data_IF_438511260065
#
_entry.id   IF_438511260065
#
_cell.length_a   1.000
_cell.length_b   1.000
_cell.length_c   1.000
_cell.angle_alpha   90.00
_cell.angle_beta   90.00
_cell.angle_gamma   90.00
#
_symmetry.space_group_name_H-M   'P 1'
#
loop_
_entity.id
_entity.type
_entity.pdbx_description
1 polymer ?
#
# COMPACT_ATOMS: atom_id res chain seq x y z
N UNK A 1 26.48 22.51 -30.96
CA UNK A 1 26.08 21.56 -32.06
C UNK A 1 26.97 19.62 -31.61
N UNK A 2 25.40 19.37 -31.52
CA UNK A 2 25.79 17.59 -31.16
C UNK A 2 26.28 17.33 -29.93
N UNK A 3 25.16 16.95 -29.30
CA UNK A 3 23.79 16.12 -29.48
C UNK A 3 24.54 14.59 -29.12
N UNK A 4 24.46 14.13 -27.87
CA UNK A 4 24.46 12.79 -27.92
C UNK A 4 23.19 12.92 -26.81
N UNK A 5 22.28 11.62 -27.36
CA UNK A 5 20.33 11.47 -26.79
C UNK A 5 20.85 10.58 -25.26
N UNK A 6 20.72 11.22 -24.19
CA UNK A 6 20.59 9.87 -23.13
C UNK A 6 18.81 9.47 -23.68
N UNK A 7 19.02 8.23 -23.79
CA UNK A 7 18.02 7.36 -23.80
C UNK A 7 17.93 6.34 -22.83
N UNK A 8 17.23 6.85 -21.96
CA UNK A 8 17.06 6.27 -20.72
C UNK A 8 15.49 6.27 -19.98
N UNK A 9 14.93 5.23 -20.33
CA UNK A 9 13.37 5.22 -20.63
C UNK A 9 13.31 5.43 -18.69
N UNK A 10 12.47 6.36 -17.67
CA UNK A 10 11.94 7.17 -16.84
C UNK A 10 10.94 5.65 -16.56
N UNK A 11 10.91 5.10 -15.37
CA UNK A 11 10.24 3.82 -15.47
C UNK A 11 9.49 4.46 -14.31
N UNK A 12 8.33 4.73 -14.28
CA UNK A 12 7.09 5.09 -13.45
C UNK A 12 6.72 3.81 -12.97
N UNK A 13 6.61 3.75 -12.03
CA UNK A 13 5.47 2.68 -10.53
C UNK A 13 4.50 3.50 -10.12
N UNK A 14 3.26 2.92 -9.96
CA UNK A 14 2.29 3.32 -9.18
C UNK A 14 1.86 2.15 -8.50
N UNK A 15 2.19 2.02 -7.03
CA UNK A 15 1.78 0.45 -6.65
C UNK A 15 0.39 0.80 -5.60
N UNK A 16 -0.62 0.25 -5.62
CA UNK A 16 -1.95 0.68 -5.00
C UNK A 16 -2.14 -1.05 -4.45
N UNK A 17 -2.10 -1.23 -3.39
CA UNK A 17 -2.58 -2.81 -2.39
C UNK A 17 -3.86 -2.55 -1.87
N UNK A 18 -4.45 -3.23 -2.37
CA UNK A 18 -5.65 -4.14 -1.37
C UNK A 18 -6.15 -5.54 -2.07
N UNK A 19 -6.51 -6.29 -0.94
CA UNK A 19 -6.61 -7.68 -1.51
C UNK A 19 -8.00 -8.04 -0.58
N UNK A 20 -8.98 -9.49 -1.17
CA UNK A 20 -9.65 -10.57 -0.63
C UNK A 20 -10.76 -11.49 -1.35
N UNK A 21 -9.93 -12.69 -1.28
CA UNK A 21 -11.21 -13.78 -1.34
C UNK A 21 -11.43 -14.17 -2.17
N UNK A 22 -11.60 -15.74 -2.58
CA UNK A 22 -12.31 -16.75 -3.67
C UNK A 22 -12.32 -17.52 -3.03
N UNK A 23 -13.76 -18.09 -3.21
CA UNK A 23 -14.77 -19.36 -3.31
C UNK A 23 -14.40 -20.23 -4.22
N UNK A 24 -14.62 -21.64 -4.19
CA UNK A 24 -14.47 -22.24 -5.11
C UNK A 24 -15.62 -22.42 -5.89
N UNK A 25 -15.86 -22.51 -6.95
CA UNK A 25 -16.68 -23.68 -8.02
C UNK A 25 -16.22 -24.79 -8.56
N UNK A 26 -16.07 -25.65 -8.76
CA UNK A 26 -15.65 -27.15 -9.71
C UNK A 26 -16.64 -27.10 -10.96
N UNK A 27 -16.22 -27.30 -12.37
CA UNK A 27 -16.83 -27.94 -13.24
C UNK A 27 -17.11 -26.71 -14.07
N UNK A 28 -16.85 -26.72 -15.29
CA UNK A 28 -17.63 -26.57 -16.83
C UNK A 28 -17.31 -25.81 -17.51
N UNK A 29 -16.17 -27.00 -18.35
CA UNK A 29 -15.53 -26.21 -19.65
C UNK A 29 -16.78 -26.25 -20.34
N UNK A 30 -17.73 -26.57 -20.79
CA UNK A 30 -19.02 -26.38 -21.35
C UNK A 30 -19.68 -25.77 -21.65
N UNK A 31 -19.76 -24.30 -20.54
CA UNK A 31 -20.69 -23.31 -20.63
C UNK A 31 -20.54 -22.07 -21.23
N UNK A 32 -19.24 -21.94 -21.24
CA UNK A 32 -18.71 -20.69 -21.89
C UNK A 32 -19.28 -20.23 -23.13
N UNK A 33 -18.81 -21.03 -24.14
CA UNK A 33 -20.17 -20.95 -25.23
C UNK A 33 -21.33 -20.50 -25.04
N UNK A 34 -22.20 -20.75 -24.80
CA UNK A 34 -23.73 -20.46 -24.16
C UNK A 34 -24.16 -18.87 -23.30
N UNK A 35 -22.67 -18.35 -23.07
CA UNK A 35 -22.98 -17.08 -22.11
C UNK A 35 -22.69 -15.88 -22.82
N UNK A 36 -21.87 -16.50 -24.33
CA UNK A 36 -21.26 -15.42 -25.02
C UNK A 36 -22.66 -14.64 -26.15
N UNK A 37 -23.69 -15.93 -26.37
CA UNK A 37 -24.84 -15.00 -27.22
C UNK A 37 -25.97 -14.31 -26.23
N UNK A 38 -25.85 -13.84 -25.21
CA UNK A 38 -27.08 -13.57 -23.89
C UNK A 38 -26.52 -12.18 -23.70
N UNK A 39 -25.47 -11.54 -23.68
CA UNK A 39 -24.71 -10.11 -22.95
C UNK A 39 -25.71 -8.76 -23.86
N UNK A 40 -25.58 -9.00 -25.33
CA UNK A 40 -25.85 -8.41 -26.28
C UNK A 40 -27.02 -8.06 -26.16
N UNK A 41 -28.19 -8.76 -25.93
CA UNK A 41 -29.56 -8.51 -25.79
C UNK A 41 -29.81 -8.13 -24.53
N UNK A 42 -29.12 -7.89 -23.35
CA UNK A 42 -29.80 -7.08 -22.44
C UNK A 42 -29.55 -5.68 -22.25
N UNK A 43 -29.01 -5.35 -23.04
CA UNK A 43 -29.13 -3.72 -23.12
C UNK A 43 -30.17 -3.33 -23.95
N UNK A 44 -31.32 -2.50 -23.40
CA UNK A 44 -32.06 -1.74 -24.44
C UNK A 44 -31.73 -0.29 -23.92
N UNK A 45 -31.30 0.49 -25.23
CA UNK A 45 -30.84 1.97 -25.34
C UNK A 45 -31.77 2.77 -25.25
N UNK A 46 -32.03 3.15 -24.15
CA UNK A 46 -33.64 5.17 -24.21
C UNK A 46 -32.84 6.02 -24.16
N UNK A 47 -33.24 6.88 -24.93
CA UNK A 47 -33.29 8.41 -24.55
C UNK A 47 -33.23 8.76 -23.21
N UNK A 48 -32.94 9.85 -22.70
CA UNK A 48 -33.58 10.33 -20.95
C UNK A 48 -34.13 11.77 -21.35
N UNK A 49 -34.73 12.01 -20.98
CA UNK A 49 -35.83 12.66 -20.86
C UNK A 49 -35.35 14.13 -20.13
N UNK A 50 -34.58 14.05 -19.15
CA UNK A 50 -34.51 14.63 -18.02
C UNK A 50 -33.36 15.30 -18.51
N UNK A 51 -32.65 16.61 -18.54
CA UNK A 51 -31.69 17.53 -18.85
C UNK A 51 -30.79 17.76 -17.73
N UNK A 52 -31.32 17.51 -16.71
CA UNK A 52 -30.37 17.91 -15.42
C UNK A 52 -29.53 16.31 -15.65
N UNK A 53 -30.41 15.45 -15.07
CA UNK A 53 -29.44 14.24 -15.50
C UNK A 53 -28.63 14.25 -16.80
N UNK A 54 -29.31 14.65 -17.70
CA UNK A 54 -27.68 14.39 -19.14
C UNK A 54 -26.82 15.17 -18.85
N UNK A 55 -27.12 16.59 -17.93
CA UNK A 55 -25.49 17.35 -18.36
C UNK A 55 -25.10 16.92 -16.89
N UNK A 56 -25.78 16.51 -15.56
CA UNK A 56 -24.99 15.56 -14.50
C UNK A 56 -24.08 14.36 -14.80
N UNK A 57 -24.35 13.04 -15.62
CA UNK A 57 -24.13 12.23 -16.64
C UNK A 57 -23.41 12.19 -17.38
N UNK A 58 -23.31 13.41 -18.14
CA UNK A 58 -22.89 14.08 -19.59
C UNK A 58 -22.87 13.38 -20.36
N UNK A 59 -23.99 12.36 -20.80
CA UNK A 59 -25.10 11.61 -22.08
C UNK A 59 -26.20 11.84 -22.28
N UNK A 60 -26.80 10.94 -23.15
CA UNK A 60 -28.11 11.47 -23.42
C UNK A 60 -28.93 10.14 -23.63
N UNK A 61 -28.15 9.10 -23.35
CA UNK A 61 -28.73 7.89 -23.47
C UNK A 61 -28.46 7.23 -22.55
N UNK A 62 -29.49 6.32 -21.90
CA UNK A 62 -29.24 5.34 -21.00
C UNK A 62 -29.32 3.82 -21.46
N UNK A 63 -28.45 2.57 -21.09
CA UNK A 63 -27.46 3.03 -19.73
C UNK A 63 -26.52 4.08 -20.33
N UNK A 64 -25.98 5.16 -19.67
CA UNK A 64 -24.99 5.50 -20.18
C UNK A 64 -23.67 5.15 -20.40
N UNK A 65 -23.20 3.91 -20.08
CA UNK A 65 -21.96 2.71 -20.16
C UNK A 65 -22.45 2.42 -21.49
N UNK A 66 -23.19 2.22 -22.43
CA UNK A 66 -24.07 1.26 -23.22
C UNK A 66 -24.54 1.77 -24.77
N UNK A 67 -24.80 2.89 -24.44
CA UNK A 67 -25.47 2.96 -25.06
C UNK A 67 -25.28 4.79 -25.87
N UNK A 68 -24.67 5.31 -26.98
CA UNK A 68 -24.57 6.92 -27.75
C UNK A 68 -25.64 7.09 -28.52
N UNK A 69 -26.18 8.40 -28.41
CA UNK A 69 -26.69 8.82 -29.45
C UNK A 69 -26.10 8.55 -30.66
N UNK A 70 -26.71 7.97 -31.58
CA UNK A 70 -26.42 8.27 -33.20
C UNK A 70 -27.14 9.74 -33.91
N UNK A 71 -26.78 10.81 -34.08
CA UNK A 71 -27.18 11.78 -35.08
C UNK A 71 -28.01 11.12 -36.19
N UNK A 72 -27.33 10.01 -36.85
CA UNK A 72 -27.55 9.15 -38.40
C UNK A 72 -28.99 8.91 -38.06
N UNK A 73 -28.97 8.46 -36.78
CA UNK A 73 -30.31 7.23 -36.49
C UNK A 73 -31.10 8.01 -36.08
N UNK A 74 -30.82 8.92 -35.55
CA UNK A 74 -31.57 10.18 -34.26
C UNK A 74 -32.20 9.49 -33.18
N UNK A 75 -31.46 8.11 -32.69
CA UNK A 75 -31.75 7.20 -31.95
C UNK A 75 -30.99 6.69 -30.92
N UNK A 76 -31.27 6.39 -29.70
CA UNK A 76 -30.30 5.75 -28.54
C UNK A 76 -30.06 4.60 -29.45
N UNK A 77 -28.54 3.92 -29.52
CA UNK A 77 -28.16 3.36 -30.08
C UNK A 77 -26.81 2.29 -29.03
N UNK A 78 -26.95 0.79 -29.47
CA UNK A 78 -25.29 0.60 -28.64
C UNK A 78 -24.43 1.05 -29.19
N UNK A 79 -23.44 1.04 -28.47
CA UNK A 79 -22.07 1.65 -28.53
C UNK A 79 -21.23 0.76 -29.26
N UNK A 80 -20.57 1.18 -30.46
CA UNK A 80 -19.67 0.31 -31.27
C UNK A 80 -18.69 -0.51 -30.10
N UNK A 81 -18.34 0.28 -29.24
CA UNK A 81 -17.41 -0.14 -28.08
C UNK A 81 -18.13 -1.64 -27.53
N UNK A 82 -19.51 -1.97 -27.80
CA UNK A 82 -19.89 -3.51 -27.10
C UNK A 82 -20.46 -4.40 -28.02
N UNK A 83 -19.70 -3.83 -29.38
CA UNK A 83 -19.87 -4.69 -30.67
C UNK A 83 -18.99 -6.10 -29.71
N UNK A 84 -19.41 -7.29 -30.46
CA UNK A 84 -18.80 -8.33 -29.65
C UNK A 84 -17.09 -8.01 -30.60
N UNK A 85 -15.97 -8.46 -29.80
CA UNK A 85 -14.95 -8.43 -30.21
C UNK A 85 -15.09 -8.78 -31.91
N UNK A 86 -14.34 -7.61 -32.73
CA UNK A 86 -14.25 -8.04 -34.16
C UNK A 86 -13.08 -9.13 -33.75
N UNK A 87 -13.60 -10.34 -34.69
CA UNK A 87 -12.55 -10.94 -34.67
C UNK A 87 -11.26 -10.45 -35.57
N UNK A 88 -11.05 -8.75 -36.18
CA UNK A 88 -9.89 -8.58 -36.43
C UNK A 88 -9.00 -8.17 -34.95
N UNK A 89 -7.60 -8.84 -35.67
CA UNK A 89 -6.88 -8.82 -35.10
C UNK A 89 -6.01 -7.67 -34.67
N UNK A 90 -7.36 -6.37 -34.18
CA UNK A 90 -6.75 -5.19 -34.01
C UNK A 90 -6.22 -5.62 -32.32
N UNK A 91 -4.96 -5.56 -32.14
CA UNK A 91 -4.07 -5.29 -30.69
C UNK A 91 -4.28 -3.48 -30.64
N UNK A 92 -5.52 -2.81 -29.59
CA UNK A 92 -5.28 -1.71 -29.42
C UNK A 92 -3.61 -1.16 -29.31
N UNK A 93 -2.98 -0.69 -30.18
CA UNK A 93 -1.57 -0.19 -29.98
C UNK A 93 -1.53 0.87 -28.80
N UNK A 94 -0.82 0.44 -27.79
CA UNK A 94 -0.82 1.11 -26.48
C UNK A 94 0.14 2.16 -27.13
N UNK A 95 -0.82 2.92 -26.63
CA UNK A 95 -0.18 4.60 -26.04
C UNK A 95 0.69 5.06 -25.19
N UNK A 96 1.94 5.14 -25.66
CA UNK A 96 3.43 5.56 -24.72
C UNK A 96 2.64 6.72 -23.38
N UNK A 97 2.47 6.16 -22.53
CA UNK A 97 1.75 7.03 -21.65
C UNK A 97 3.11 8.49 -20.87
N UNK A 98 2.23 9.05 -20.67
CA UNK A 98 3.08 10.56 -20.04
C UNK A 98 3.69 10.01 -19.11
N UNK A 99 5.20 10.03 -18.80
CA UNK A 99 5.94 9.86 -17.75
C UNK A 99 6.44 11.14 -16.95
N UNK A 100 5.96 12.09 -16.93
CA UNK A 100 5.79 13.39 -16.46
C UNK A 100 5.17 12.86 -14.59
N UNK A 101 5.65 12.98 -13.88
CA UNK A 101 5.30 12.59 -12.35
C UNK A 101 4.43 13.62 -11.91
N UNK A 102 4.30 15.40 -12.33
CA UNK A 102 3.43 16.06 -12.20
C UNK A 102 2.37 16.11 -12.73
N UNK A 103 1.73 15.26 -13.93
CA UNK A 103 0.66 14.42 -14.39
C UNK A 103 0.27 13.36 -13.69
N UNK A 104 0.72 12.61 -13.30
CA UNK A 104 0.31 11.77 -12.71
C UNK A 104 0.15 11.90 -10.74
N UNK A 105 1.01 12.61 -10.17
CA UNK A 105 0.78 13.13 -8.50
C UNK A 105 -0.04 13.96 -8.76
N UNK A 106 -0.45 14.19 -7.01
CA UNK A 106 -1.16 15.17 -6.65
C UNK A 106 -0.75 16.48 -6.97
N UNK A 107 -1.00 17.48 -6.95
CA UNK A 107 -0.04 19.02 -7.64
C UNK A 107 -0.19 19.66 -5.49
N UNK A 108 0.07 20.48 -5.56
CA UNK A 108 0.24 21.03 -4.28
C UNK A 108 -1.39 21.76 -4.24
N UNK A 109 -1.82 22.24 -4.99
CA UNK A 109 -3.66 22.55 -4.85
C UNK A 109 -4.05 21.26 -4.44
N UNK A 110 -4.00 20.23 -5.25
CA UNK A 110 -4.76 18.78 -4.99
C UNK A 110 -4.58 18.37 -3.65
N UNK A 111 -3.42 17.98 -3.45
CA UNK A 111 -2.81 17.83 -1.95
C UNK A 111 -3.31 18.58 -0.85
N UNK A 112 -3.21 20.12 -0.70
CA UNK A 112 -4.16 21.11 -0.19
C UNK A 112 -5.60 20.98 -0.14
N UNK A 113 -6.57 20.27 -1.16
CA UNK A 113 -7.80 20.07 -1.56
C UNK A 113 -7.69 18.82 -0.51
N UNK A 114 -7.18 18.09 -0.34
CA UNK A 114 -7.20 16.35 0.89
C UNK A 114 -7.17 16.55 2.01
N UNK A 115 -6.94 18.15 2.49
CA UNK A 115 -6.47 18.46 3.74
C UNK A 115 -7.27 19.64 3.88
N UNK A 116 -8.43 20.05 3.48
CA UNK A 116 -9.56 20.49 3.99
C UNK A 116 -8.75 22.46 3.82
N UNK A 117 -8.13 22.19 3.02
CA UNK A 117 -6.99 23.94 2.74
C UNK A 117 -5.93 23.58 3.64
N UNK A 118 -5.58 23.22 4.54
CA UNK A 118 -4.61 22.79 5.67
C UNK A 118 -2.84 22.71 4.32
N UNK A 119 -2.12 23.64 4.55
CA UNK A 119 -0.74 22.83 3.71
C UNK A 119 -0.16 21.66 4.77
N UNK A 120 0.60 20.64 3.70
CA UNK A 120 1.55 19.50 4.48
C UNK A 120 2.74 19.77 4.60
N UNK A 121 3.00 19.99 5.55
CA UNK A 121 4.38 19.84 6.51
C UNK A 121 5.05 19.06 6.34
N UNK A 122 6.21 18.82 6.90
CA UNK A 122 6.64 17.80 7.36
C UNK A 122 7.19 16.32 6.28
N UNK A 123 6.46 16.82 5.08
CA UNK A 123 6.93 15.34 3.98
C UNK A 123 6.82 16.29 2.74
N UNK A 124 7.63 15.78 1.60
CA UNK A 124 7.95 16.54 0.61
C UNK A 124 6.32 15.93 -0.59
N UNK A 125 6.73 17.10 -1.69
CA UNK A 125 4.98 16.76 -2.11
C UNK A 125 5.14 15.21 -3.18
N UNK A 126 6.56 15.38 -3.06
CA UNK A 126 7.00 14.20 -4.36
C UNK A 126 9.01 14.42 -4.36
N UNK A 127 9.18 13.35 -4.35
CA UNK A 127 10.32 13.38 -4.13
C UNK A 127 10.97 12.28 -6.11
N UNK A 128 12.26 13.01 -6.41
CA UNK A 128 12.54 11.87 -7.70
C UNK A 128 14.41 10.86 -6.86
N UNK A 129 14.80 10.59 -7.52
CA UNK A 129 15.84 9.64 -7.03
C UNK A 129 15.85 8.65 -6.08
N UNK A 130 14.51 7.79 -6.65
CA UNK A 130 14.40 6.85 -5.63
C UNK A 130 14.68 5.13 -6.44
N UNK A 131 15.37 4.82 -5.52
CA UNK A 131 15.01 3.40 -5.90
C UNK A 131 14.11 2.34 -5.48
N UNK A 132 13.28 1.53 -5.97
CA UNK A 132 12.20 1.07 -5.84
C UNK A 132 12.08 -0.64 -5.79
N UNK A 133 11.84 -1.00 -5.08
CA UNK A 133 11.63 -2.53 -5.25
C UNK A 133 10.24 -3.09 -4.80
N UNK A 134 9.86 -3.82 -5.95
CA UNK A 134 8.16 -4.48 -5.32
C UNK A 134 8.60 -6.33 -4.94
N UNK A 135 8.10 -5.95 -3.50
CA UNK A 135 7.86 -7.78 -3.46
C UNK A 135 6.43 -8.05 -3.34
N UNK A 136 5.93 -8.58 -4.27
CA UNK A 136 4.79 -9.44 -4.62
C UNK A 136 4.93 -10.82 -4.26
N UNK A 137 5.64 -11.23 -3.56
CA UNK A 137 6.11 -12.37 -2.77
C UNK A 137 6.18 -11.96 -1.22
N UNK A 138 5.35 -12.26 -0.61
CA UNK A 138 5.41 -12.24 0.66
C UNK A 138 6.83 -12.21 1.38
N UNK A 139 6.93 -13.49 1.00
CA UNK A 139 8.52 -14.33 1.59
C UNK A 139 9.61 -13.10 1.02
N UNK A 140 9.44 -13.11 -0.07
CA UNK A 140 10.65 -12.07 -0.37
C UNK A 140 10.94 -10.87 0.60
N UNK A 141 9.64 -9.73 0.69
CA UNK A 141 9.81 -9.45 1.62
C UNK A 141 10.33 -9.44 3.37
N UNK A 142 9.93 -10.58 3.43
CA UNK A 142 10.02 -11.14 5.12
C UNK A 142 11.73 -11.17 4.93
N UNK A 143 12.44 -11.74 3.96
CA UNK A 143 13.55 -11.97 4.00
C UNK A 143 14.24 -10.77 3.40
N UNK A 144 13.96 -9.87 2.72
CA UNK A 144 14.23 -8.55 2.82
C UNK A 144 14.85 -7.84 4.26
N UNK A 145 13.47 -7.65 4.75
CA UNK A 145 13.62 -6.93 5.91
C UNK A 145 14.55 -7.93 7.49
N UNK A 146 14.50 -8.59 7.03
CA UNK A 146 15.21 -10.03 7.84
C UNK A 146 16.86 -9.20 7.64
N UNK A 147 17.38 -9.04 6.18
CA UNK A 147 18.73 -9.15 5.71
C UNK A 147 19.11 -7.76 6.44
N UNK A 148 18.18 -6.69 6.21
CA UNK A 148 18.20 -5.25 6.87
C UNK A 148 18.55 -5.30 7.89
N UNK A 149 17.42 -5.98 8.67
CA UNK A 149 17.79 -6.03 10.35
C UNK A 149 18.73 -6.44 10.82
N UNK A 150 19.34 -7.42 10.36
CA UNK A 150 20.35 -8.07 10.67
C UNK A 150 21.66 -7.79 10.48
N UNK A 151 21.73 -6.29 9.50
CA UNK A 151 22.84 -5.22 8.68
C UNK A 151 23.09 -4.22 9.32
N UNK A 152 21.94 -3.87 10.38
CA UNK A 152 22.67 -3.04 11.42
C UNK A 152 23.39 -2.84 12.45
N UNK A 153 24.55 -2.08 12.63
CA UNK A 153 25.67 -2.06 13.03
C UNK A 153 26.67 -1.07 14.22
N UNK A 154 25.20 0.02 14.24
CA UNK A 154 25.76 1.29 15.53
C UNK A 154 24.75 1.91 16.06
N UNK A 155 24.90 2.10 17.19
CA UNK A 155 24.10 3.16 18.02
C UNK A 155 23.15 3.94 17.41
N UNK A 156 23.39 4.65 16.18
CA UNK A 156 23.04 5.83 15.02
C UNK A 156 21.68 4.95 14.44
N UNK A 157 21.62 3.60 14.21
CA UNK A 157 21.09 2.78 13.23
C UNK A 157 19.49 2.56 14.05
N UNK A 158 18.43 2.78 13.34
CA UNK A 158 17.22 2.87 13.56
C UNK A 158 16.16 1.97 12.91
N UNK A 159 15.31 0.97 13.76
CA UNK A 159 14.21 -0.30 13.29
C UNK A 159 13.06 0.34 13.38
N UNK A 160 12.14 0.80 13.02
CA UNK A 160 11.04 1.59 13.13
C UNK A 160 10.01 0.93 12.38
N UNK A 161 9.49 0.28 12.94
CA UNK A 161 7.77 -0.47 12.24
C UNK A 161 6.41 -0.03 13.24
N UNK A 162 5.52 0.38 11.94
CA UNK A 162 3.89 0.08 12.76
C UNK A 162 2.84 -1.03 11.53
N UNK A 163 2.07 -1.41 12.38
CA UNK A 163 1.15 -2.62 11.73
C UNK A 163 0.04 -2.77 12.33
N UNK A 164 -0.96 -3.32 11.38
CA UNK A 164 -2.33 -3.18 11.82
C UNK A 164 -2.50 -4.47 12.95
N UNK A 165 -1.75 -5.93 13.20
CA UNK A 165 -1.27 -6.56 14.05
C UNK A 165 -0.14 -6.77 14.03
N UNK A 166 0.21 -7.43 15.09
CA UNK A 166 2.12 -8.37 15.33
C UNK A 166 1.76 -9.42 16.56
N UNK A 167 2.61 -10.50 15.48
CA UNK A 167 3.35 -11.84 16.26
C UNK A 167 4.80 -11.71 16.67
N UNK A 168 4.78 -13.15 17.43
CA UNK A 168 6.09 -13.69 17.10
C UNK A 168 6.17 -14.76 16.32
N UNK A 169 6.88 -13.88 14.93
CA UNK A 169 6.54 -15.10 13.87
C UNK A 169 8.18 -15.40 13.39
N UNK A 170 8.36 -16.63 12.55
CA UNK A 170 9.10 -17.23 11.78
C UNK A 170 9.36 -16.26 11.05
N UNK A 171 10.90 -15.15 10.94
CA UNK A 171 11.05 -14.48 9.68
C UNK A 171 11.38 -15.35 8.31
N UNK A 172 11.87 -16.49 8.47
CA UNK A 172 12.55 -17.31 7.11
C UNK A 172 12.60 -18.86 7.75
N UNK A 173 11.17 -19.45 7.49
CA UNK A 173 10.88 -21.15 7.15
C UNK A 173 11.65 -21.83 6.91
N UNK A 174 12.15 -21.48 6.05
CA UNK A 174 13.34 -22.20 5.13
C UNK A 174 15.39 -22.24 5.47
N UNK A 175 15.15 -21.16 6.79
CA UNK A 175 16.43 -21.45 7.39
C UNK A 175 16.70 -22.68 8.57
N UNK A 176 17.77 -23.05 8.17
CA UNK A 176 18.17 -24.78 8.71
C UNK A 176 17.64 -24.08 10.44
N UNK A 177 18.17 -23.30 11.11
CA UNK A 177 17.71 -22.93 12.25
C UNK A 177 16.59 -21.73 12.06
N UNK A 178 15.08 -21.88 11.56
CA UNK A 178 14.22 -21.36 11.48
C UNK A 178 13.68 -20.46 12.97
N UNK A 179 14.00 -21.14 14.05
CA UNK A 179 13.74 -20.43 15.53
C UNK A 179 14.69 -19.12 15.58
N UNK A 180 16.11 -19.05 15.05
CA UNK A 180 16.52 -17.90 15.54
C UNK A 180 16.53 -16.94 14.29
N UNK A 181 15.19 -17.25 13.56
CA UNK A 181 14.58 -16.13 12.57
C UNK A 181 13.49 -15.60 13.17
N UNK A 182 13.05 -16.10 14.49
CA UNK A 182 11.85 -15.18 14.68
C UNK A 182 12.07 -14.09 14.88
N UNK A 183 10.94 -13.40 15.07
CA UNK A 183 10.97 -11.71 15.11
C UNK A 183 11.86 -11.22 16.26
N UNK A 184 11.32 -11.91 17.52
CA UNK A 184 12.25 -11.71 19.07
C UNK A 184 13.15 -11.83 18.96
N UNK A 185 14.18 -12.61 18.28
CA UNK A 185 15.39 -13.06 18.59
C UNK A 185 16.06 -12.19 17.48
N UNK A 186 15.50 -11.39 16.22
CA UNK A 186 15.98 -10.75 15.50
C UNK A 186 16.00 -9.42 16.28
N UNK A 187 14.93 -9.02 16.74
CA UNK A 187 14.97 -7.42 17.66
C UNK A 187 16.21 -8.05 19.03
N UNK A 188 16.23 -8.58 19.44
CA UNK A 188 17.67 -9.16 20.60
C UNK A 188 18.34 -8.90 19.88
N UNK A 189 19.04 -9.27 18.49
CA UNK A 189 20.14 -8.91 17.67
C UNK A 189 20.67 -7.17 17.47
N UNK A 190 19.28 -7.23 16.61
CA UNK A 190 18.89 -5.40 16.46
C UNK A 190 19.78 -5.21 17.59
N UNK A 191 19.16 -5.24 19.12
CA UNK A 191 19.35 -4.36 20.05
C UNK A 191 20.82 -4.45 20.68
N UNK A 192 21.42 -5.26 20.42
CA UNK A 192 22.74 -5.83 20.97
C UNK A 192 23.64 -5.24 20.12
N UNK A 193 23.29 -4.75 18.51
CA UNK A 193 24.44 -3.56 17.64
C UNK A 193 23.86 -2.47 17.95
N UNK A 194 23.65 -2.12 18.88
CA UNK A 194 22.55 -0.67 19.56
C UNK A 194 21.68 0.01 19.02
N UNK A 195 21.13 -0.71 18.44
CA UNK A 195 20.24 0.33 16.95
C UNK A 195 19.16 0.52 17.97
N UNK A 196 18.54 1.91 17.58
CA UNK A 196 17.01 1.83 18.16
C UNK A 196 15.86 1.56 17.49
N UNK A 197 14.95 0.79 18.48
CA UNK A 197 14.22 0.20 18.08
C UNK A 197 12.32 0.68 18.36
N UNK A 198 11.54 1.19 17.54
CA UNK A 198 10.29 1.44 17.85
C UNK A 198 9.60 0.80 17.36
N UNK A 199 8.24 0.27 17.83
CA UNK A 199 7.08 -0.66 16.95
C UNK A 199 5.97 0.57 17.85
N UNK A 200 4.86 0.61 16.89
CA UNK A 200 3.60 1.16 16.67
C UNK A 200 2.49 0.13 15.92
N UNK A 201 1.79 -0.26 17.33
CA UNK A 201 0.99 -1.58 16.76
C UNK A 201 -0.60 -0.94 16.97
N UNK A 202 -1.34 -1.16 16.33
CA UNK A 202 -3.04 -1.21 16.76
C UNK A 202 -3.61 -1.69 17.55
N UNK A 203 -3.92 -1.17 18.62
CA UNK A 203 -4.55 -1.64 19.82
C UNK A 203 -5.85 -2.26 19.19
N UNK A 204 -6.25 -3.69 18.87
CA UNK A 204 -7.37 -4.24 18.56
C UNK A 204 -7.34 -5.80 19.42
N UNK A 205 -8.60 -6.13 19.37
CA UNK A 205 -8.66 -7.46 19.53
C UNK A 205 -7.92 -8.87 19.40
N UNK A 206 -6.70 -8.95 18.66
CA UNK A 206 -5.75 -10.10 18.99
C UNK A 206 -4.45 -9.72 19.43
N UNK A 207 -4.77 -8.40 20.09
CA UNK A 207 -3.11 -7.86 20.70
C UNK A 207 -2.40 -9.35 21.44
N UNK A 208 -3.28 -9.99 21.84
CA UNK A 208 -2.56 -11.16 22.46
C UNK A 208 -1.66 -11.87 22.12
N UNK A 209 -1.87 -11.96 20.19
CA UNK A 209 -0.71 -12.65 19.89
C UNK A 209 0.37 -11.89 19.94
N UNK A 210 0.65 -10.37 20.04
CA UNK A 210 1.53 -9.58 19.68
C UNK A 210 1.98 -9.50 21.58
N UNK A 211 1.60 -9.83 22.64
CA UNK A 211 2.39 -9.56 23.56
C UNK A 211 3.96 -10.11 23.82
N UNK A 212 4.04 -11.23 23.36
CA UNK A 212 5.69 -11.55 23.36
C UNK A 212 6.30 -10.75 22.69
N UNK A 213 6.03 -10.22 21.72
CA UNK A 213 6.78 -9.30 20.97
C UNK A 213 6.61 -7.95 22.40
N UNK A 214 5.84 -7.64 22.73
CA UNK A 214 5.80 -6.47 23.14
C UNK A 214 6.53 -6.31 24.53
N UNK A 215 6.91 -7.92 25.80
CA UNK A 215 7.06 -8.32 26.93
C UNK A 215 8.56 -8.36 26.30
N UNK A 216 9.52 -8.54 25.25
CA UNK A 216 10.41 -8.85 24.98
C UNK A 216 11.38 -7.19 24.99
N UNK A 217 10.38 -6.57 23.64
CA UNK A 217 10.81 -5.05 23.34
C UNK A 217 10.86 -3.90 24.56
N UNK A 218 9.58 -4.42 25.72
CA UNK A 218 9.88 -3.43 27.11
C UNK A 218 10.12 -3.88 27.99
N UNK A 219 10.35 -5.09 28.56
CA UNK A 219 10.54 -5.74 29.27
C UNK A 219 12.12 -6.16 29.25
N UNK A 220 12.72 -7.44 27.67
CA UNK A 220 13.65 -7.74 28.38
C UNK A 220 14.60 -7.14 27.83
N UNK A 221 14.65 -6.39 26.54
CA UNK A 221 15.43 -5.74 26.43
C UNK A 221 15.74 -4.69 26.87
N UNK A 222 17.23 -4.02 27.04
CA UNK A 222 17.83 -3.16 28.00
C UNK A 222 17.20 -2.08 27.94
N UNK A 223 16.37 -1.65 29.63
CA UNK A 223 15.74 -0.67 29.92
C UNK A 223 16.93 0.79 30.11
N UNK A 224 16.97 1.28 29.34
CA UNK A 224 16.85 2.93 29.49
C UNK A 224 16.15 3.50 30.23
N UNK A 225 15.59 4.44 30.77
CA UNK A 225 14.77 4.53 31.15
C UNK A 225 13.58 5.81 30.80
N UNK A 226 14.22 5.93 29.17
CA UNK A 226 13.00 6.10 28.37
C UNK A 226 13.13 4.76 27.00
N UNK A 227 14.32 4.45 27.45
CA UNK A 227 14.54 2.99 26.30
C UNK A 227 14.79 3.07 24.75
N UNK A 228 16.18 2.50 24.39
CA UNK A 228 16.34 2.17 22.92
C UNK A 228 15.37 1.32 22.25
N UNK A 229 14.78 0.25 23.20
CA UNK A 229 13.55 -0.12 22.12
C UNK A 229 11.92 0.17 23.53
N UNK A 230 11.71 0.44 22.33
CA UNK A 230 9.78 0.83 23.31
C UNK A 230 8.72 -0.15 22.14
N UNK A 231 7.58 -0.56 22.62
CA UNK A 231 6.73 -1.30 21.51
C UNK A 231 5.42 0.02 22.25
N UNK A 232 4.60 -0.15 21.68
CA UNK A 232 3.45 0.81 21.71
C UNK A 232 2.41 0.25 21.07
N UNK A 233 1.46 0.26 21.92
CA UNK A 233 -0.02 0.30 20.97
C UNK A 233 -0.58 1.33 21.39
N UNK A 234 -1.67 1.32 19.83
CA UNK A 234 -1.99 3.00 19.64
C UNK A 234 -3.54 2.54 19.19
N UNK A 235 -4.65 3.41 20.22
CA UNK A 235 -6.19 2.72 19.31
C UNK A 235 -6.65 4.42 18.90
N UNK A 236 -5.76 5.66 18.50
CA UNK A 236 -6.15 6.90 18.36
C UNK A 236 -6.97 7.00 16.94
N UNK A 237 -8.03 6.61 16.89
CA UNK A 237 -9.08 6.45 15.68
C UNK A 237 -9.98 7.20 15.88
N UNK A 238 -10.44 8.09 15.11
CA UNK A 238 -11.97 9.06 15.07
C UNK A 238 -13.29 8.10 15.46
N UNK A 239 -12.97 6.79 15.73
CA UNK A 239 -14.39 5.91 16.04
C UNK A 239 -13.81 4.60 16.19
N UNK A 240 -14.96 3.84 16.63
CA UNK A 240 -14.63 2.32 17.26
C UNK A 240 -14.58 1.00 15.24
N UNK A 241 -15.29 1.95 14.48
CA UNK A 241 -14.82 1.37 13.08
C UNK A 241 -13.96 1.89 12.50
N UNK A 242 -12.56 2.59 12.77
CA UNK A 242 -11.54 3.01 12.63
C UNK A 242 -10.58 2.24 12.73
N UNK A 243 -9.59 1.96 12.08
CA UNK A 243 -8.16 1.10 12.29
C UNK A 243 -7.15 1.84 12.09
N UNK A 244 -6.05 2.14 12.44
CA UNK A 244 -4.61 2.09 12.28
C UNK A 244 -4.03 1.04 11.02
N UNK A 245 -4.42 0.87 9.98
CA UNK A 245 -4.46 -0.17 9.02
C UNK A 245 -2.98 0.33 8.49
N UNK A 246 -2.06 1.05 8.78
CA UNK A 246 -0.63 1.71 7.71
C UNK A 246 0.57 0.46 8.50
N UNK A 247 0.88 -0.49 7.52
CA UNK A 247 1.63 -1.65 7.29
C UNK A 247 3.55 -0.63 6.73
N UNK A 248 4.11 -0.25 8.04
CA UNK A 248 5.76 -0.13 7.86
C UNK A 248 6.64 -0.47 8.41
N UNK A 249 7.62 -0.92 7.90
CA UNK A 249 9.11 -0.77 8.64
C UNK A 249 10.20 -0.45 7.68
N UNK A 250 10.98 0.26 8.84
CA UNK A 250 12.36 1.72 8.20
C UNK A 250 13.17 0.89 9.06
N UNK A 251 14.11 0.72 7.88
CA UNK A 251 15.87 0.62 8.62
C UNK A 251 16.40 1.84 7.96
N UNK A 252 16.99 2.32 9.07
CA UNK A 252 18.21 3.58 8.73
C UNK A 252 19.19 2.50 9.18
N UNK A 253 20.40 2.53 8.55
CA UNK A 253 21.50 1.50 8.61
C UNK A 253 23.09 2.73 8.23
N UNK A 254 23.51 2.64 8.59
CA UNK A 254 24.76 4.55 8.29
C UNK A 254 24.00 5.08 7.85
N UNK A 255 24.41 5.52 6.63
CA UNK A 255 23.75 7.10 6.01
C UNK A 255 22.95 5.93 5.10
N UNK A 256 22.03 5.16 5.15
CA UNK A 256 21.33 4.80 4.15
C UNK A 256 19.77 4.58 4.97
N UNK A 257 19.02 4.63 4.49
CA UNK A 257 17.25 4.37 4.80
C UNK A 257 16.57 3.44 3.88
N UNK A 258 16.14 2.91 4.11
CA UNK A 258 14.79 1.88 3.42
C UNK A 258 13.14 1.90 4.00
N UNK A 259 12.38 1.93 3.61
CA UNK A 259 11.25 2.23 3.90
C UNK A 259 10.43 1.38 3.32
N UNK A 260 10.07 0.16 4.03
CA UNK A 260 8.97 -0.97 3.75
C UNK A 260 7.90 -0.58 3.49
N UNK A 261 6.64 -0.45 2.70
CA UNK A 261 5.02 -0.16 2.94
C UNK A 261 4.23 -0.75 1.70
N UNK A 262 3.08 -1.36 2.08
CA UNK A 262 2.50 -2.33 1.39
C UNK A 262 1.53 -3.03 2.66
N UNK A 263 0.62 -3.98 1.99
CA UNK A 263 -0.24 -4.91 2.65
C UNK A 263 0.19 -6.13 3.94
N UNK A 264 1.33 -6.10 3.71
CA UNK A 264 1.74 -7.31 4.30
C UNK A 264 1.89 -6.66 6.36
N UNK A 265 0.95 -7.57 7.58
CA UNK A 265 1.39 -7.40 8.77
C UNK A 265 2.79 -8.46 9.29
N UNK A 266 3.32 -8.09 10.02
CA UNK A 266 4.36 -9.61 10.69
C UNK A 266 3.50 -10.12 11.58
N UNK A 267 2.17 -10.94 10.64
CA UNK A 267 2.08 -11.77 11.79
C UNK A 267 1.82 -13.44 10.84
N UNK A 268 1.12 -13.92 11.94
CA UNK A 268 0.75 -15.64 11.99
C UNK A 268 1.19 -16.37 10.22
N UNK A 269 0.69 -15.67 9.38
CA UNK A 269 -0.14 -16.13 8.58
C UNK A 269 0.33 -15.80 6.99
N UNK A 270 1.49 -15.10 7.17
CA UNK A 270 2.02 -13.62 6.20
C UNK A 270 2.90 -14.47 4.83
N UNK A 271 3.72 -14.79 5.67
CA UNK A 271 4.84 -15.97 5.17
C UNK A 271 4.11 -16.93 3.80
N UNK A 272 4.48 -16.22 2.68
CA UNK A 272 4.07 -17.42 1.51
C UNK A 272 4.93 -17.25 0.27
N UNK A 273 4.81 -18.40 -0.29
CA UNK A 273 6.02 -18.23 -1.67
C UNK A 273 4.82 -18.28 -3.24
N UNK A 274 5.58 -17.80 -4.46
CA UNK A 274 5.06 -17.69 -5.75
C UNK A 274 4.31 -18.81 -5.69
N UNK A 275 4.36 -20.06 -5.37
CA UNK A 275 3.51 -21.34 -5.82
C UNK A 275 2.95 -21.57 -4.72
N UNK A 276 2.54 -21.12 -3.46
CA UNK A 276 1.56 -21.31 -2.43
C UNK A 276 1.38 -22.88 -1.66
N UNK A 277 2.55 -23.60 -2.80
CA UNK A 277 2.27 -24.85 -1.97
C UNK A 277 3.34 -25.17 -0.98
N UNK A 278 3.85 -24.31 0.13
CA UNK A 278 4.60 -24.97 0.67
C UNK A 278 3.59 -25.19 2.03
N UNK A 279 2.87 -25.85 2.24
CA UNK A 279 1.90 -26.38 3.24
C UNK A 279 2.74 -26.97 4.45
N UNK A 280 3.30 -28.32 3.93
CA UNK A 280 3.89 -28.56 5.29
C UNK A 280 5.20 -28.04 5.81
N UNK A 281 6.00 -26.74 5.06
CA UNK A 281 7.03 -26.06 5.91
C UNK A 281 6.36 -25.37 6.59
N UNK A 282 5.16 -24.63 6.44
CA UNK A 282 4.83 -23.59 7.02
C UNK A 282 3.99 -24.03 8.44
N UNK A 283 3.72 -25.60 7.93
CA UNK A 283 3.00 -26.08 9.14
C UNK A 283 4.12 -26.15 10.30
N UNK A 284 5.47 -26.91 9.99
CA UNK A 284 6.35 -27.04 10.42
C UNK A 284 7.15 -26.01 11.46
N UNK A 285 6.83 -24.75 10.68
CA UNK A 285 7.95 -23.25 11.55
C UNK A 285 6.46 -23.42 12.12
N UNK A 286 5.32 -23.25 12.09
CA UNK A 286 4.45 -22.58 12.78
C UNK A 286 3.85 -21.14 12.46
N UNK A 287 4.39 -20.91 10.80
CA UNK A 287 3.40 -20.57 9.84
C UNK A 287 2.14 -20.62 9.46
N UNK A 288 1.11 -20.61 10.87
CA UNK A 288 -0.32 -20.74 10.83
C UNK A 288 -1.25 -19.49 10.87
N UNK A 289 -2.60 -19.90 10.83
CA UNK A 289 -3.65 -18.87 11.05
C UNK A 289 -4.77 -19.59 10.62
N UNK A 290 -5.70 -18.67 10.15
CA UNK A 290 -7.07 -18.75 9.42
C UNK A 290 -6.56 -19.74 7.92
N UNK A 291 -5.77 -19.20 7.34
CA UNK A 291 -5.25 -19.34 5.89
C UNK A 291 -4.61 -19.61 5.69
N UNK A 292 -4.44 -20.87 4.66
CA UNK A 292 -3.34 -21.58 4.22
C UNK A 292 -2.47 -21.02 2.87
N UNK A 293 -2.83 -19.79 2.67
CA UNK A 293 -2.33 -19.40 1.56
C UNK A 293 -2.18 -17.66 1.67
N UNK A 294 -1.17 -16.96 1.09
CA UNK A 294 -1.43 -15.27 1.26
C UNK A 294 -0.43 -14.49 0.09
N UNK A 295 -1.67 -13.97 -0.40
CA UNK A 295 -1.04 -13.75 -1.76
C UNK A 295 -0.95 -11.89 -0.86
N UNK A 296 0.45 -11.04 -1.36
CA UNK A 296 -0.02 -9.50 -1.06
C UNK A 296 1.53 -8.86 -1.36
N UNK A 297 1.16 -7.37 -1.02
CA UNK A 297 2.87 -6.57 -1.93
C UNK A 297 2.83 -5.85 -1.04
N UNK A 298 4.24 -5.73 -1.32
CA UNK A 298 4.78 -4.14 -0.48
C UNK A 298 5.81 -4.31 -1.37
N UNK A 299 6.17 -3.24 -1.05
CA UNK A 299 7.17 -2.06 -1.91
C UNK A 299 8.54 -1.60 -1.27
N UNK A 300 9.52 -2.04 -1.31
CA UNK A 300 11.18 -1.45 -0.81
C UNK A 300 11.51 -0.44 -1.25
N UNK A 301 12.05 0.95 -0.71
CA UNK A 301 11.25 2.62 -0.98
C UNK A 301 13.31 2.76 -0.67
N UNK A 302 14.47 3.05 -1.10
CA UNK A 302 15.44 3.26 -0.96
C UNK A 302 15.78 4.71 -1.34
N UNK A 303 16.34 5.69 -0.56
CA UNK A 303 15.89 7.18 -1.14
C UNK A 303 15.03 8.14 -0.48
N UNK A 304 15.10 9.61 -0.97
CA UNK A 304 14.78 10.80 -0.50
C UNK A 304 12.89 10.36 -0.02
N UNK A 305 12.21 9.34 -0.73
CA UNK A 305 10.51 8.99 -0.25
C UNK A 305 10.79 8.28 0.80
N UNK A 306 11.93 7.29 1.38
CA UNK A 306 11.58 6.87 2.08
C UNK A 306 12.00 7.74 4.07
N UNK A 307 12.75 8.68 3.67
CA UNK A 307 12.52 10.19 4.48
C UNK A 307 10.90 10.39 4.88
N UNK A 308 10.03 10.58 3.63
CA UNK A 308 8.88 10.93 4.15
C UNK A 308 8.07 9.69 4.86
N UNK A 309 8.28 8.66 4.45
CA UNK A 309 7.60 7.19 5.10
C UNK A 309 8.21 7.28 6.96
N UNK A 310 9.24 7.95 6.84
CA UNK A 310 10.04 7.55 8.56
C UNK A 310 9.54 9.08 9.35
N UNK A 311 9.37 10.07 8.55
CA UNK A 311 8.63 10.94 9.13
C UNK A 311 7.28 11.01 9.46
N UNK A 312 6.42 9.94 8.69
CA UNK A 312 4.70 9.69 8.94
C UNK A 312 4.84 9.20 10.30
N UNK A 313 5.84 7.62 10.19
CA UNK A 313 5.71 7.22 11.66
C UNK A 313 6.18 8.26 12.93
N UNK A 314 7.21 8.85 12.54
CA UNK A 314 7.76 10.02 14.14
C UNK A 314 6.42 11.07 14.11
N UNK A 315 6.10 11.59 13.45
CA UNK A 315 4.89 12.03 13.29
C UNK A 315 3.82 11.58 14.27
N UNK A 316 3.38 10.19 14.10
CA UNK A 316 2.24 9.35 14.72
C UNK A 316 3.36 9.37 15.68
N UNK A 317 4.20 8.81 16.17
CA UNK A 317 4.97 8.23 17.36
C UNK A 317 4.68 9.80 18.59
N UNK A 318 5.28 10.96 18.20
CA UNK A 318 4.82 12.22 18.33
C UNK A 318 3.39 12.73 18.55
N UNK A 319 2.49 12.17 17.99
CA UNK A 319 1.25 12.88 18.21
C UNK A 319 0.88 13.34 19.81
N UNK A 320 0.43 14.07 20.18
CA UNK A 320 -0.18 14.29 21.89
C UNK A 320 -1.39 13.62 22.04
N UNK A 321 -1.23 13.08 23.35
CA UNK A 321 -1.87 12.54 24.33
C UNK A 321 -1.59 10.99 24.30
N UNK A 322 -1.94 10.78 25.02
CA UNK A 322 -1.76 9.11 25.14
C UNK A 322 -2.09 7.83 24.03
N UNK A 323 -0.91 7.17 23.04
CA UNK A 323 -1.46 5.80 22.50
C UNK A 323 -2.83 5.34 22.46
N UNK A 324 -2.93 4.91 23.65
CA UNK A 324 -4.44 4.21 24.18
C UNK A 324 -5.31 5.05 25.13
N UNK A 325 -6.34 5.19 24.34
CA UNK A 325 -6.91 6.13 24.81
C UNK A 325 -8.73 5.53 24.78
N UNK A 326 -8.64 4.58 24.19
CA UNK A 326 -10.52 4.04 23.88
C UNK A 326 -10.59 2.32 24.58
N UNK A 327 -9.26 1.79 24.96
CA UNK A 327 -9.44 0.42 25.13
C UNK A 327 -8.78 0.31 26.59
N UNK A 328 -7.99 1.45 27.08
CA UNK A 328 -7.56 1.38 28.22
C UNK A 328 -8.18 1.55 29.73
N UNK A 329 -10.06 1.41 29.61
CA UNK A 329 -10.35 0.96 30.89
C UNK A 329 -11.20 -0.09 30.34
N UNK A 330 -11.15 -1.10 29.26
CA UNK A 330 -11.48 -2.10 29.02
C UNK A 330 -10.94 -3.86 29.23
N UNK A 331 -11.69 -4.47 29.26
CA UNK A 331 -11.07 -6.10 29.80
C UNK A 331 -9.81 -6.23 28.40
N UNK A 332 -9.89 -5.57 27.38
CA UNK A 332 -8.61 -5.43 26.80
C UNK A 332 -7.69 -4.54 26.94
N UNK A 333 -7.67 -3.91 27.87
CA UNK A 333 -7.07 -2.62 28.10
C UNK A 333 -5.44 -3.57 28.29
N UNK A 334 -4.57 -2.72 27.22
CA UNK A 334 -3.21 -2.68 28.10
C UNK A 334 -2.88 -0.98 28.03
N UNK A 335 -2.00 -0.89 29.40
CA UNK A 335 -1.43 0.50 29.39
C UNK A 335 -0.19 0.33 29.09
N UNK A 336 0.74 1.16 28.08
CA UNK A 336 1.51 1.60 27.90
C UNK A 336 2.87 1.67 28.53
N UNK A 337 3.76 1.67 28.42
CA UNK A 337 4.78 2.35 29.21
C UNK A 337 5.46 3.40 28.88
N UNK A 338 6.03 4.74 29.58
CA UNK A 338 6.26 5.71 29.59
C UNK A 338 6.97 5.60 27.75
N UNK A 339 6.88 6.87 27.37
CA UNK A 339 8.26 6.94 26.02
C UNK A 339 7.97 8.44 25.78
N UNK A 340 9.03 8.84 25.34
CA UNK A 340 9.78 10.31 24.92
C UNK A 340 9.94 10.23 23.26
N UNK A 341 8.85 11.93 22.82
CA UNK A 341 9.06 12.05 21.84
C UNK A 341 10.73 11.59 20.86
N UNK A 342 10.91 10.84 19.56
CA UNK A 342 11.51 11.17 18.70
C UNK A 342 12.35 12.42 17.87
N UNK A 343 13.58 11.97 17.23
CA UNK A 343 13.48 13.18 16.93
C UNK A 343 13.64 12.56 15.15
N UNK A 344 14.23 13.67 14.15
CA UNK A 344 14.31 12.84 12.88
C UNK A 344 15.03 11.72 12.77
N UNK A 345 14.65 10.44 11.77
CA UNK A 345 15.34 9.94 11.43
C UNK A 345 16.97 9.84 11.37
N UNK A 346 17.44 10.46 11.49
CA UNK A 346 19.07 11.53 11.18
C UNK A 346 19.42 12.12 11.83
N UNK A 347 18.65 11.66 13.51
CA UNK A 347 18.78 12.43 15.04
C UNK A 347 19.23 11.62 15.81
N UNK A 348 20.76 11.37 16.48
CA UNK A 348 20.98 10.61 17.77
C UNK A 348 19.91 10.59 18.33
N UNK A 349 20.08 9.80 19.39
CA UNK A 349 19.21 9.75 20.94
C UNK A 349 19.36 11.09 21.93
N UNK A 350 20.90 12.12 21.93
CA UNK A 350 20.63 13.56 22.37
C UNK A 350 20.12 14.30 21.21
N UNK A 351 19.32 14.41 19.80
CA UNK A 351 18.77 15.25 19.01
C UNK A 351 19.60 15.96 18.15
N UNK A 352 21.24 15.37 18.26
CA UNK A 352 22.03 15.91 17.49
C UNK A 352 22.00 15.31 16.03
N UNK A 353 22.17 16.03 14.93
CA UNK A 353 22.44 15.53 13.54
C UNK A 353 23.67 14.32 13.68
N UNK A 354 23.20 12.83 13.32
CA UNK A 354 24.45 11.82 13.34
C UNK A 354 24.23 11.16 12.01
N UNK A 355 24.93 10.91 10.92
CA UNK A 355 24.63 9.76 9.95
C UNK A 355 23.70 9.95 9.05
N UNK A 356 24.08 11.56 8.62
CA UNK A 356 23.26 12.24 7.26
C UNK A 356 23.09 11.19 6.33
N UNK A 357 21.73 10.94 5.69
CA UNK A 357 21.55 10.56 4.43
C UNK A 357 22.66 10.12 3.41
N UNK A 358 22.99 9.58 2.77
CA UNK A 358 23.63 9.60 1.74
C UNK A 358 23.23 8.67 0.76
N UNK A 359 22.54 9.10 -0.90
CA UNK A 359 22.03 8.47 -1.72
C UNK A 359 23.17 9.10 -2.87
N UNK A 360 24.29 8.31 -3.12
CA UNK A 360 25.46 8.18 -3.90
C UNK A 360 25.28 7.99 -5.76
N UNK A 361 23.91 6.99 -5.84
CA UNK A 361 23.43 6.66 -7.06
C UNK A 361 21.99 7.01 -6.93
N UNK A 362 21.27 8.18 -7.52
CA UNK A 362 19.67 8.48 -7.29
C UNK A 362 18.71 7.32 -8.15
N UNK A 363 17.91 7.01 -7.63
CA UNK A 363 17.13 5.18 -8.61
C UNK A 363 16.80 5.92 -9.64
N UNK A 364 15.91 5.30 -10.33
CA UNK A 364 15.05 6.33 -11.31
C UNK A 364 13.57 6.71 -11.02
N UNK A 365 12.99 6.19 -10.48
CA UNK A 365 11.86 6.61 -10.06
C UNK A 365 11.30 8.10 -8.85
N UNK A 366 10.43 8.97 -9.52
CA UNK A 366 9.42 9.80 -8.47
C UNK A 366 8.31 8.86 -7.90
N UNK A 367 8.69 9.49 -6.48
CA UNK A 367 7.19 8.92 -5.68
C UNK A 367 6.49 10.40 -4.72
N UNK A 368 5.31 9.86 -4.77
CA UNK A 368 4.69 10.63 -3.93
C UNK A 368 4.26 10.00 -2.67
N UNK A 369 4.44 10.53 -1.29
CA UNK A 369 4.32 9.76 -0.19
C UNK A 369 2.70 9.95 0.26
N UNK A 370 1.54 9.26 -0.09
CA UNK A 370 -0.23 9.61 0.31
C UNK A 370 -0.22 8.65 1.84
N UNK A 371 -1.15 9.37 2.73
CA UNK A 371 -1.81 9.22 3.57
C UNK A 371 -3.04 8.93 3.76
N UNK A 372 -3.80 8.11 4.70
CA UNK A 372 -5.04 8.81 5.19
C UNK A 372 -5.24 9.30 6.71
N UNK A 373 -5.50 9.91 7.19
CA UNK A 373 -5.81 10.03 8.84
C UNK A 373 -7.37 10.84 8.74
N UNK A 374 -8.14 10.55 9.79
CA UNK A 374 -9.21 11.12 10.35
C UNK A 374 -9.19 11.91 10.89
N UNK A 375 -10.28 12.88 10.22
CA UNK A 375 -10.42 14.42 11.04
C UNK A 375 -10.71 14.80 12.57
N UNK A 376 -11.53 13.65 13.09
CA UNK A 376 -12.78 14.28 14.29
C UNK A 376 -12.06 13.19 15.36
N UNK A 377 -10.98 12.56 15.86
CA UNK A 377 -10.09 11.89 17.17
C UNK A 377 -9.62 13.22 17.80
N UNK A 378 -10.62 13.95 18.65
CA UNK A 378 -9.95 14.61 19.61
C UNK A 378 -8.52 15.52 19.77
N UNK A 379 -8.83 15.74 18.69
CA UNK A 379 -6.99 16.16 18.09
C UNK A 379 -5.62 16.30 18.29
N UNK A 380 -5.82 14.58 18.38
CA UNK A 380 -4.17 13.46 18.23
C UNK A 380 -3.49 13.66 17.43
N UNK A 381 -4.42 14.21 15.76
CA UNK A 381 -3.06 14.83 14.53
C UNK A 381 -3.31 15.77 14.77
N UNK A 382 -3.74 16.97 15.14
CA UNK A 382 -3.38 18.41 15.28
C UNK A 382 -1.91 18.65 14.38
N UNK A 383 -0.87 18.19 15.19
CA UNK A 383 0.32 18.44 14.84
C UNK A 383 0.73 18.17 13.40
N UNK A 384 0.25 17.28 12.50
CA UNK A 384 0.63 17.05 11.28
C UNK A 384 -0.69 16.80 10.31
N UNK A 385 -1.86 16.39 10.86
CA UNK A 385 -3.55 16.29 10.22
C UNK A 385 -4.28 17.13 10.98
N UNK A 386 -4.37 18.56 11.17
CA UNK A 386 -5.68 18.81 12.09
C UNK A 386 -7.01 18.60 11.17
N UNK A 387 -7.04 18.38 10.26
CA UNK A 387 -8.11 18.24 9.50
C UNK A 387 -8.62 17.23 9.04
N UNK A 388 -7.38 16.07 9.08
CA UNK A 388 -7.42 14.72 8.25
C UNK A 388 -6.49 14.96 7.13
N UNK A 389 -6.03 13.51 6.29
CA UNK A 389 -5.82 14.14 4.88
C UNK A 389 -6.31 12.93 4.05
N UNK A 390 -6.55 12.82 3.23
CA UNK A 390 -7.34 11.81 1.98
C UNK A 390 -6.52 11.55 0.87
N UNK A 391 -5.33 11.46 0.87
CA UNK A 391 -4.47 11.80 -0.28
C UNK A 391 -4.59 10.31 -1.13
N UNK A 392 -4.14 8.85 -0.12
CA UNK A 392 -4.36 8.03 -0.90
C UNK A 392 -5.73 8.20 -2.04
N UNK A 393 -6.86 8.44 -1.30
CA UNK A 393 -8.33 8.28 -1.97
C UNK A 393 -8.07 9.63 -3.64
N UNK A 394 -7.69 10.33 -3.43
CA UNK A 394 -7.10 11.35 -4.50
C UNK A 394 -6.55 10.93 -5.16
N UNK A 395 -4.91 10.42 -4.79
CA UNK A 395 -4.28 10.18 -5.83
C UNK A 395 -4.83 8.42 -6.52
N UNK A 396 -5.27 7.75 -5.91
CA UNK A 396 -6.20 6.50 -6.47
C UNK A 396 -7.16 6.76 -7.61
N UNK A 397 -7.41 7.86 -7.87
CA UNK A 397 -8.76 8.54 -8.50
C UNK A 397 -8.45 9.36 -9.11
N UNK A 398 -6.94 9.64 -9.52
CA UNK A 398 -6.04 10.52 -10.13
C UNK A 398 -5.41 9.95 -11.32
N UNK A 399 -4.41 8.69 -10.40
CA UNK A 399 -4.50 7.27 -11.20
C UNK A 399 -5.22 6.94 -12.33
N UNK A 400 -5.86 6.81 -12.02
CA UNK A 400 -7.29 5.65 -12.86
C UNK A 400 -7.89 7.09 -14.04
N UNK A 401 -8.10 7.87 -13.64
CA UNK A 401 -8.11 8.92 -14.62
C UNK A 401 -7.27 9.45 -15.93
N UNK A 402 -6.27 9.12 -15.73
CA UNK A 402 -4.91 9.31 -16.15
C UNK A 402 -4.45 8.30 -16.80
N UNK A 403 -5.17 7.10 -16.74
CA UNK A 403 -4.35 5.32 -17.56
C UNK A 403 -4.75 6.00 -18.80
N UNK A 404 -3.88 5.20 -19.62
CA UNK A 404 -4.58 5.20 -20.90
C UNK A 404 -4.93 3.91 -21.80
N UNK A 405 -3.92 2.61 -20.97
CA UNK A 405 -3.59 1.50 -21.90
C UNK A 405 -4.54 0.50 -20.63
N UNK A 406 -4.12 0.50 -19.91
CA UNK A 406 -4.90 -0.57 -18.71
C UNK A 406 -4.96 -0.24 -17.70
N UNK A 407 -5.86 -0.73 -16.39
CA UNK A 407 -5.37 -0.61 -15.58
C UNK A 407 -5.38 -2.06 -14.67
N UNK A 408 -4.62 -2.35 -13.87
CA UNK A 408 -4.47 -3.76 -13.45
C UNK A 408 -4.53 -3.69 -11.97
N UNK A 409 -5.58 -4.18 -11.43
CA UNK A 409 -6.21 -4.16 -9.61
C UNK A 409 -6.83 -5.47 -9.16
N UNK A 410 -5.66 -6.29 -8.41
CA UNK A 410 -5.47 -7.03 -7.63
C UNK A 410 -7.08 -7.17 -6.78
N UNK A 411 -7.32 -5.96 -6.40
CA UNK A 411 -8.39 -5.38 -5.27
C UNK A 411 -10.02 -6.26 -6.07
N UNK A 412 -10.66 -6.63 -4.55
CA UNK A 412 -12.36 -7.91 -5.01
C UNK A 412 -12.83 -6.16 -4.69
N UNK A 413 -12.72 -5.43 -4.00
CA UNK A 413 -13.35 -4.33 -3.51
C UNK A 413 -13.43 -3.12 -3.91
N UNK A 414 -14.29 -3.24 -5.07
CA UNK A 414 -14.70 -1.69 -5.60
C UNK A 414 -16.31 -1.16 -4.82
N UNK A 415 -16.12 -1.21 -3.42
CA UNK A 415 -17.47 -0.40 -3.44
C UNK A 415 -18.23 0.36 -3.10
N UNK A 416 -17.29 1.94 -4.02
CA UNK A 416 -17.67 2.78 -3.81
C UNK A 416 -18.15 3.06 -5.58
N UNK A 417 -19.01 3.81 -5.57
CA UNK A 417 -19.57 4.34 -6.77
C UNK A 417 -18.99 4.90 -7.64
N UNK A 418 -18.56 6.15 -7.18
CA UNK A 418 -17.69 6.76 -7.86
C UNK A 418 -16.44 6.29 -8.49
N UNK A 419 -15.78 5.14 -7.91
CA UNK A 419 -14.58 4.73 -8.51
C UNK A 419 -15.09 3.47 -9.48
N UNK A 420 -16.16 2.76 -9.14
CA UNK A 420 -16.57 2.26 -10.64
C UNK A 420 -17.28 2.82 -11.50
N UNK A 421 -18.29 4.05 -11.38
CA UNK A 421 -18.53 5.21 -12.68
C UNK A 421 -16.95 5.83 -13.21
N UNK A 422 -15.95 6.05 -12.58
CA UNK A 422 -14.60 6.20 -13.21
C UNK A 422 -14.16 4.97 -13.89
N UNK A 423 -13.68 3.58 -13.35
CA UNK A 423 -13.96 2.46 -14.01
C UNK A 423 -14.46 2.61 -15.65
N UNK A 424 -15.60 2.90 -15.26
CA UNK A 424 -16.97 2.60 -16.23
C UNK A 424 -16.77 3.32 -17.30
N UNK A 425 -15.43 4.69 -17.23
CA UNK A 425 -15.32 6.27 -17.83
C UNK A 425 -14.49 5.89 -18.71
N UNK A 426 -13.62 4.53 -18.25
CA UNK A 426 -11.85 4.53 -18.39
C UNK A 426 -12.03 3.24 -19.76
N UNK A 427 -13.03 2.42 -19.06
CA UNK A 427 -13.67 1.14 -19.74
C UNK A 427 -13.96 1.97 -21.66
N UNK A 428 -14.99 3.12 -21.76
CA UNK A 428 -15.44 4.11 -22.48
C UNK A 428 -14.36 4.83 -23.57
N UNK A 429 -12.97 5.19 -22.96
CA UNK A 429 -12.22 5.98 -23.55
C UNK A 429 -11.10 5.21 -24.27
N UNK A 430 -11.03 4.02 -24.74
CA UNK A 430 -10.04 3.00 -25.33
C UNK A 430 -9.11 2.35 -24.91
N UNK A 431 -9.28 1.78 -23.64
CA UNK A 431 -8.33 1.28 -22.57
C UNK A 431 -9.31 -0.25 -22.15
N UNK A 432 -8.40 -1.17 -22.19
CA UNK A 432 -8.65 -2.77 -22.06
C UNK A 432 -8.66 -2.62 -20.41
N UNK A 433 -9.83 -2.88 -19.45
CA UNK A 433 -9.62 -3.18 -18.01
C UNK A 433 -9.43 -4.78 -18.24
N UNK A 434 -7.65 -5.19 -17.65
CA UNK A 434 -7.56 -6.59 -17.53
C UNK A 434 -8.41 -7.17 -16.16
N UNK A 435 -9.36 -7.93 -15.84
CA UNK A 435 -9.38 -8.65 -14.70
C UNK A 435 -8.90 -9.61 -15.03
N UNK A 436 -7.59 -10.04 -14.18
CA UNK A 436 -7.12 -11.15 -14.31
C UNK A 436 -7.78 -12.39 -13.39
N UNK A 437 -8.92 -12.64 -13.95
CA UNK A 437 -9.07 -13.91 -13.91
C UNK A 437 -8.47 -15.06 -14.08
N UNK A 438 -7.34 -15.17 -12.97
CA UNK A 438 -6.13 -16.56 -12.93
C UNK A 438 -6.40 -17.98 -14.65
N UNK A 439 -5.64 -17.62 -15.38
CA UNK A 439 -5.06 -18.49 -16.01
C UNK A 439 -3.28 -18.63 -16.31
N UNK A 440 -2.95 -19.37 -15.16
CA UNK A 440 -1.64 -20.09 -15.35
C UNK A 440 -1.31 -20.79 -16.25
N UNK A 441 -0.84 -20.03 -17.36
CA UNK A 441 0.18 -21.31 -17.93
C UNK A 441 0.07 -19.89 -19.79
N UNK A 442 1.41 -20.27 -20.07
CA UNK A 442 1.96 -19.31 -20.87
C UNK A 442 1.91 -17.83 -20.32
N UNK A 443 3.06 -17.26 -19.90
CA UNK A 443 3.89 -16.23 -20.69
C UNK A 443 5.14 -16.29 -19.75
N UNK A 444 6.25 -17.12 -20.63
CA UNK A 444 7.54 -16.95 -20.32
C UNK A 444 7.57 -16.13 -21.79
N UNK A 445 7.39 -15.09 -21.23
CA UNK A 445 8.14 -13.80 -22.35
C UNK A 445 7.98 -12.39 -21.84
N UNK A 446 9.22 -11.52 -22.23
CA UNK A 446 9.80 -9.84 -21.70
C UNK A 446 8.02 -9.35 -22.03
N UNK A 447 7.56 -8.84 -20.94
CA UNK A 447 7.07 -7.40 -20.90
C UNK A 447 6.33 -7.61 -19.92
N UNK A 448 6.38 -7.34 -18.76
CA UNK A 448 5.62 -6.45 -17.02
C UNK A 448 5.49 -5.12 -17.08
N UNK A 449 4.89 -4.64 -17.35
CA UNK A 449 3.79 -3.17 -17.29
C UNK A 449 3.62 -3.16 -15.57
N UNK A 450 4.15 -2.56 -14.84
CA UNK A 450 3.28 -2.29 -13.54
C UNK A 450 3.17 -0.85 -13.23
#
# INVERSE_FOLDING_TARGET
MRSSLLKDGARLVAAFVTAFLHLRLSQSEGALSDLTGTFVDKFRCSRMHNVFKMLHRLCICEPCHACRYSFQSRACVLSDVLRQGTNDTVRLQPIQPVLDPVKWFLTEAEMRATRSGVPRNGLQLYSLGNNITTYSVTSDYFSAILNDSLSVSSPNDRVYFAGWKIADIVMDPRAVRFDETRLTEILRVVKAKGADIRALIWANTEMSAGREVQRVMNDVLPKPFDGSARFLYDDRVPSIVGSHHQKMFIVKRDHQLTAYIGGVDLFLDRWDTMTHNEQSLRDSAGVNAKYKGWVDAQVGIHGPAAKDVANNFIARWNAPGEPIQQLRNTELGVDNPPHTPLGGIEMDNTGKYADPLVYPQPGPSAVQIVRTFGCKHKGAYNSFAPKGEFSVHAAVKKAILMAQNFITSPAGHYRNPAHSDILARFWLRKASIRHDLTNASALSDKSTVV
#
